data_IF_663012728843
#
_entry.id   IF_663012728843
#
_cell.length_a   1.000
_cell.length_b   1.000
_cell.length_c   1.000
_cell.angle_alpha   90.00
_cell.angle_beta   90.00
_cell.angle_gamma   90.00
#
_symmetry.space_group_name_H-M   'P 1'
#
loop_
_entity.id
_entity.type
_entity.pdbx_description
1 polymer ?
#
# COMPACT_ATOMS: atom_id res chain seq x y z
N UNK A 1 26.77 13.59 -1.08
CA UNK A 1 25.99 13.06 -2.09
C UNK A 1 24.82 12.08 -2.28
N UNK A 2 24.96 10.47 -2.68
CA UNK A 2 23.52 10.01 -2.75
C UNK A 2 22.81 10.02 -1.84
N UNK A 3 22.95 10.36 -0.10
CA UNK A 3 21.70 10.78 1.10
C UNK A 3 20.97 11.47 0.64
N UNK A 4 22.31 12.75 0.32
CA UNK A 4 21.74 14.34 0.06
C UNK A 4 20.57 14.25 -1.43
N UNK A 5 20.73 13.78 -2.41
CA UNK A 5 20.02 13.28 -3.00
C UNK A 5 18.70 12.28 -2.70
N UNK A 6 18.91 11.33 -2.37
CA UNK A 6 17.64 10.49 -1.97
C UNK A 6 16.64 11.65 -0.92
N UNK A 7 17.17 12.79 -0.30
CA UNK A 7 16.39 13.39 0.61
C UNK A 7 15.39 14.16 -0.27
N UNK A 8 16.24 15.47 -1.42
CA UNK A 8 15.92 15.84 -2.75
C UNK A 8 14.51 14.68 -3.08
N UNK A 9 15.03 13.74 -3.78
CA UNK A 9 13.70 12.94 -4.52
C UNK A 9 12.84 12.70 -3.71
N UNK A 10 12.83 12.07 -2.26
CA UNK A 10 11.60 12.58 -1.61
C UNK A 10 10.86 13.69 -1.12
N UNK A 11 11.50 14.88 -1.16
CA UNK A 11 10.96 15.85 -1.54
C UNK A 11 10.22 16.19 -2.59
N UNK A 12 10.91 15.96 -3.28
CA UNK A 12 9.88 15.99 -4.97
C UNK A 12 8.99 15.51 -5.31
N UNK A 13 9.05 14.01 -4.56
CA UNK A 13 8.17 12.77 -5.03
C UNK A 13 6.77 13.72 -4.10
N UNK A 14 7.23 14.10 -3.11
CA UNK A 14 5.78 14.83 -1.81
C UNK A 14 5.36 15.44 -2.86
N UNK A 15 6.00 16.53 -3.31
CA UNK A 15 5.42 18.21 -3.84
C UNK A 15 4.74 17.68 -4.95
N UNK A 16 5.27 16.31 -5.74
CA UNK A 16 4.33 16.32 -6.85
C UNK A 16 3.01 15.68 -6.32
N UNK A 17 2.99 14.83 -5.69
CA UNK A 17 2.01 14.28 -5.25
C UNK A 17 0.89 14.94 -4.82
N UNK A 18 1.07 16.05 -3.59
CA UNK A 18 0.35 17.16 -3.31
C UNK A 18 -0.11 17.51 -4.64
N UNK A 19 0.75 18.12 -5.32
CA UNK A 19 0.33 19.20 -6.60
C UNK A 19 -1.23 17.77 -7.53
N UNK A 20 -0.36 16.83 -7.57
CA UNK A 20 -1.64 15.87 -7.81
C UNK A 20 -3.24 15.80 -7.34
N UNK A 21 -3.14 15.85 -6.23
CA UNK A 21 -4.10 15.75 -5.56
C UNK A 21 -4.72 17.01 -5.83
N UNK A 22 -4.13 18.07 -4.91
CA UNK A 22 -4.59 18.99 -4.89
C UNK A 22 -5.83 19.44 -6.51
N UNK A 23 -4.97 19.18 -8.08
CA UNK A 23 -5.21 19.60 -8.88
C UNK A 23 -6.55 18.65 -9.13
N UNK A 24 -6.68 17.01 -8.69
CA UNK A 24 -7.72 16.16 -8.87
C UNK A 24 -8.69 16.87 -7.95
N UNK A 25 -8.58 17.89 -6.73
CA UNK A 25 -9.85 18.41 -6.26
C UNK A 25 -10.00 17.93 -4.77
N UNK A 26 -8.94 17.29 -4.11
CA UNK A 26 -8.74 16.51 -2.97
C UNK A 26 -8.53 17.70 -2.04
N UNK A 27 -8.97 17.58 -0.74
CA UNK A 27 -8.39 18.17 0.33
C UNK A 27 -7.70 17.23 1.29
N UNK A 28 -6.22 18.09 1.31
CA UNK A 28 -5.09 17.35 2.49
C UNK A 28 -6.14 17.22 3.90
N UNK A 29 -5.64 16.85 4.56
CA UNK A 29 -6.04 16.91 5.91
C UNK A 29 -5.40 16.20 6.73
N UNK A 30 -5.32 16.46 8.26
CA UNK A 30 -4.02 15.95 9.40
C UNK A 30 -5.26 15.63 10.53
N UNK A 31 -4.88 13.96 10.78
CA UNK A 31 -6.02 13.46 12.05
C UNK A 31 -5.13 13.47 12.92
N UNK A 32 -5.50 12.95 14.20
CA UNK A 32 -4.88 12.41 15.07
C UNK A 32 -3.70 10.97 14.84
N UNK A 33 -2.76 11.41 15.45
CA UNK A 33 -1.56 10.43 15.69
C UNK A 33 -2.15 9.36 16.95
N UNK A 34 -2.63 9.97 17.67
CA UNK A 34 -2.64 9.59 19.08
C UNK A 34 -4.09 8.93 18.81
N UNK A 35 -4.35 7.94 18.86
CA UNK A 35 -5.80 6.85 18.87
C UNK A 35 -6.33 6.49 20.19
N UNK A 36 -7.30 6.42 20.76
CA UNK A 36 -7.85 5.84 21.85
C UNK A 36 -8.40 4.42 21.40
N UNK A 37 -8.42 3.65 19.92
CA UNK A 37 -8.66 2.94 19.61
C UNK A 37 -7.61 2.00 18.58
N UNK A 38 -6.85 1.34 18.33
CA UNK A 38 -6.15 1.32 17.01
C UNK A 38 -7.03 0.22 16.00
N UNK A 39 -6.59 0.65 14.49
CA UNK A 39 -7.47 0.26 13.90
C UNK A 39 -6.98 1.17 12.66
N UNK A 40 -7.74 0.63 11.65
CA UNK A 40 -7.51 0.74 10.12
C UNK A 40 -6.50 0.15 9.65
N UNK A 41 -5.28 -0.85 9.67
CA UNK A 41 -4.75 -2.12 9.39
C UNK A 41 -4.55 -3.28 10.23
N UNK A 42 -4.32 -4.69 10.00
CA UNK A 42 -4.01 -5.58 10.87
C UNK A 42 -2.23 -5.29 11.08
N UNK A 43 -2.26 -4.68 12.08
CA UNK A 43 -0.38 -4.36 12.25
C UNK A 43 -0.66 -4.01 14.35
N UNK A 44 0.71 -4.47 14.61
CA UNK A 44 0.74 -4.23 16.21
C UNK A 44 1.05 -2.48 16.79
N UNK A 45 -0.18 -2.17 17.05
CA UNK A 45 0.49 -0.52 17.79
C UNK A 45 1.29 -0.75 18.59
N UNK A 46 2.09 0.87 19.01
CA UNK A 46 2.57 1.31 19.54
C UNK A 46 1.72 1.66 21.00
N UNK A 47 1.69 1.10 22.54
CA UNK A 47 1.01 1.49 22.94
C UNK A 47 1.62 2.98 24.04
N UNK A 48 1.25 3.53 24.26
CA UNK A 48 1.17 4.70 25.14
C UNK A 48 0.18 5.35 26.67
N UNK A 49 0.48 5.79 27.35
CA UNK A 49 -0.15 6.81 28.42
C UNK A 49 -0.45 7.79 28.74
N UNK A 50 -1.71 8.08 28.47
CA UNK A 50 -2.01 9.24 28.51
C UNK A 50 -2.20 9.68 30.55
N UNK A 51 -1.84 10.96 30.90
CA UNK A 51 -1.14 11.06 32.49
C UNK A 51 -2.61 11.67 33.01
N UNK A 52 -2.85 12.75 31.90
CA UNK A 52 -4.38 13.49 32.34
C UNK A 52 -5.56 12.78 32.71
N UNK A 53 -5.80 12.16 31.96
CA UNK A 53 -6.69 10.73 31.80
C UNK A 53 -7.14 9.17 32.45
N UNK A 54 -5.57 9.45 32.64
CA UNK A 54 -5.55 8.34 33.30
C UNK A 54 -6.18 6.75 31.83
N UNK A 55 -5.62 7.09 30.92
CA UNK A 55 -5.68 6.10 29.90
C UNK A 55 -4.80 5.33 28.90
N UNK A 56 -4.65 4.62 28.50
CA UNK A 56 -3.83 4.30 27.63
C UNK A 56 -4.69 4.58 26.16
N UNK A 57 -3.56 4.73 25.09
CA UNK A 57 -3.71 5.67 23.60
C UNK A 57 -2.51 4.52 23.06
N UNK A 58 -3.05 4.72 21.70
CA UNK A 58 -2.14 4.20 20.35
C UNK A 58 -1.64 4.88 19.61
N UNK A 59 -0.83 4.58 19.45
CA UNK A 59 0.32 5.48 17.88
C UNK A 59 -0.22 4.69 16.46
N UNK A 60 -1.12 5.66 16.06
CA UNK A 60 -1.64 4.81 14.77
C UNK A 60 -1.11 4.31 13.97
N UNK A 61 -1.81 3.13 13.31
CA UNK A 61 -1.06 2.27 12.19
C UNK A 61 -1.70 2.53 10.90
N UNK A 62 -2.49 3.45 10.96
CA UNK A 62 -3.20 4.03 9.80
C UNK A 62 -4.21 5.07 10.02
N UNK A 63 -4.58 5.79 9.13
CA UNK A 63 -5.28 7.12 9.02
C UNK A 63 -7.14 7.25 8.31
N UNK A 64 -6.81 5.41 8.65
CA UNK A 64 -8.22 5.14 7.94
C UNK A 64 -9.34 5.80 8.08
N UNK A 65 -9.48 5.28 9.70
CA UNK A 65 -10.68 5.32 10.39
C UNK A 65 -11.23 6.78 10.56
N UNK A 66 -10.34 7.37 10.44
CA UNK A 66 -10.28 9.18 10.54
C UNK A 66 -11.08 9.63 9.11
N UNK A 67 -10.18 9.29 8.38
CA UNK A 67 -10.50 9.60 6.63
C UNK A 67 -11.96 9.26 6.01
N UNK A 68 -12.03 7.52 7.04
CA UNK A 68 -13.74 7.60 6.94
C UNK A 68 -14.69 8.05 7.27
N UNK A 69 -14.49 8.26 8.15
CA UNK A 69 -15.22 9.65 9.11
C UNK A 69 -15.61 10.59 8.74
N UNK A 70 -14.46 11.60 7.46
CA UNK A 70 -14.74 12.82 7.14
C UNK A 70 -15.57 12.59 6.23
N UNK A 71 -15.94 11.48 5.30
CA UNK A 71 -16.04 11.10 4.21
C UNK A 71 -17.56 10.82 4.73
N UNK A 72 -17.83 10.17 5.86
CA UNK A 72 -19.40 10.19 6.22
C UNK A 72 -19.84 11.22 6.77
N UNK A 73 -18.77 12.49 7.36
CA UNK A 73 -18.92 13.92 7.55
C UNK A 73 -19.21 14.62 6.42
N UNK A 74 -19.28 14.02 5.15
CA UNK A 74 -20.08 15.25 3.91
C UNK A 74 -19.24 15.54 3.25
N UNK A 75 -17.70 14.60 2.89
CA UNK A 75 -16.10 15.26 2.31
C UNK A 75 -16.71 14.16 1.04
N UNK A 76 -16.35 14.84 -0.46
CA UNK A 76 -16.30 13.93 -1.19
C UNK A 76 -14.94 13.29 -1.41
N UNK A 77 -13.92 14.30 -1.01
CA UNK A 77 -12.59 13.46 -1.93
C UNK A 77 -11.40 14.34 -0.28
N UNK A 78 -11.03 13.08 0.37
CA UNK A 78 -10.02 13.75 0.89
C UNK A 78 -8.68 12.95 1.38
N UNK A 79 -7.55 12.85 1.07
CA UNK A 79 -6.11 12.61 2.02
C UNK A 79 -5.28 12.79 2.80
N UNK A 80 -4.61 12.17 3.11
CA UNK A 80 -3.57 12.36 4.54
C UNK A 80 -1.95 11.77 3.89
N UNK A 81 -1.27 12.61 4.33
CA UNK A 81 0.48 12.24 4.14
C UNK A 81 0.48 11.94 5.46
N UNK A 82 0.49 10.86 5.83
CA UNK A 82 0.34 10.34 7.31
C UNK A 82 1.73 9.78 7.57
N UNK A 83 1.91 10.53 8.48
CA UNK A 83 3.25 9.36 9.71
C UNK A 83 2.29 8.17 10.64
N UNK A 84 2.80 6.99 10.31
CA UNK A 84 2.61 5.98 11.06
C UNK A 84 2.99 4.94 11.89
N UNK A 85 2.79 4.19 12.65
CA UNK A 85 3.30 3.50 13.13
C UNK A 85 3.31 1.98 13.44
N UNK A 86 3.94 0.87 13.28
CA UNK A 86 3.61 -0.56 13.66
C UNK A 86 4.75 -0.89 14.21
N UNK A 87 4.40 -1.88 15.29
CA UNK A 87 5.16 -2.93 16.43
C UNK A 87 5.66 -3.66 15.82
N UNK A 88 6.09 -4.31 14.98
CA UNK A 88 6.58 -5.44 14.25
C UNK A 88 7.67 -5.30 14.00
N UNK A 89 8.64 -6.43 13.20
CA UNK A 89 9.72 -7.00 13.23
C UNK A 89 10.18 -5.76 12.03
N UNK A 90 11.49 -5.25 12.19
CA UNK A 90 12.38 -4.73 11.35
C UNK A 90 12.92 -5.48 10.08
N UNK A 91 12.83 -5.07 8.39
CA UNK A 91 13.78 -5.68 7.61
C UNK A 91 14.14 -4.51 6.52
N UNK A 92 14.67 -4.63 5.13
CA UNK A 92 14.84 -4.01 4.23
C UNK A 92 13.44 -2.95 3.91
N UNK A 93 12.16 -3.18 3.97
CA UNK A 93 10.71 -2.78 3.71
C UNK A 93 10.25 -2.44 4.74
N UNK A 94 10.38 -3.09 5.83
CA UNK A 94 9.83 -2.79 7.10
C UNK A 94 10.64 -1.73 7.87
N UNK A 95 9.37 -0.67 8.44
CA UNK A 95 10.02 0.28 9.24
C UNK A 95 9.08 0.26 10.46
N UNK A 96 8.84 0.69 11.27
CA UNK A 96 7.83 0.63 12.44
C UNK A 96 7.70 1.84 12.77
N UNK A 97 8.47 3.24 11.55
CA UNK A 97 8.00 4.57 11.72
C UNK A 97 7.66 4.94 10.02
N UNK A 98 6.85 4.92 9.28
CA UNK A 98 6.85 5.35 8.02
C UNK A 98 5.73 6.38 7.78
N UNK A 99 6.21 6.81 6.33
CA UNK A 99 4.80 7.76 5.65
C UNK A 99 4.10 6.82 4.65
N UNK A 100 3.21 7.02 5.22
CA UNK A 100 1.97 6.52 3.95
C UNK A 100 0.94 7.41 3.52
N UNK A 101 0.42 7.41 2.06
CA UNK A 101 -0.43 8.12 1.71
C UNK A 101 -1.71 7.42 1.72
N UNK A 102 -2.83 7.93 1.94
CA UNK A 102 -4.14 6.98 2.06
C UNK A 102 -5.13 8.19 1.65
N UNK A 103 -6.21 7.91 0.90
CA UNK A 103 -6.79 8.45 0.12
C UNK A 103 -8.49 8.12 -0.28
N UNK A 104 -9.22 9.16 -0.19
CA UNK A 104 -10.48 8.29 0.13
C UNK A 104 -11.75 9.22 -0.95
N UNK A 105 -11.83 8.64 -1.84
CA UNK A 105 -13.08 9.79 -3.06
C UNK A 105 -14.24 8.59 -2.89
N UNK A 106 -15.14 9.49 -2.61
CA UNK A 106 -16.76 9.07 -2.63
C UNK A 106 -17.45 8.96 -4.01
N UNK A 107 -18.27 8.04 -4.10
CA UNK A 107 -18.91 7.33 -5.63
C UNK A 107 -17.93 7.21 -6.36
N UNK A 108 -17.01 6.60 -5.97
CA UNK A 108 -16.10 6.11 -7.36
C UNK A 108 -16.02 4.65 -7.08
N UNK A 109 -15.46 3.80 -8.36
CA UNK A 109 -15.47 2.25 -8.20
C UNK A 109 -13.95 2.28 -8.21
N UNK A 110 -13.78 0.83 -7.87
CA UNK A 110 -12.10 0.80 -8.20
C UNK A 110 -11.55 0.46 -9.66
N UNK A 111 -12.52 0.43 -10.54
CA UNK A 111 -12.02 0.22 -11.71
C UNK A 111 -11.23 1.60 -12.43
N UNK A 112 -12.14 2.60 -11.59
CA UNK A 112 -11.71 4.28 -11.97
C UNK A 112 -10.65 4.59 -11.01
N UNK A 113 -10.50 3.72 -10.22
CA UNK A 113 -8.90 4.22 -8.91
C UNK A 113 -7.85 3.54 -9.95
N UNK A 114 -7.85 2.43 -10.68
CA UNK A 114 -6.87 1.99 -11.18
C UNK A 114 -6.04 3.19 -12.20
N UNK A 115 -7.48 3.10 -13.03
CA UNK A 115 -6.92 4.23 -14.34
C UNK A 115 -6.27 5.52 -13.72
N UNK A 116 -6.78 6.04 -12.05
CA UNK A 116 -6.71 7.28 -11.80
C UNK A 116 -5.22 7.12 -11.62
N UNK A 117 -4.98 5.91 -10.70
CA UNK A 117 -3.40 5.32 -9.69
C UNK A 117 -2.40 5.36 -11.13
N UNK A 118 -2.77 5.04 -12.26
CA UNK A 118 -1.87 4.64 -13.75
C UNK A 118 -1.64 6.50 -14.12
N UNK A 119 -2.75 7.64 -14.27
CA UNK A 119 -2.12 8.77 -14.49
C UNK A 119 -1.41 9.15 -13.29
N UNK A 120 -1.85 9.07 -12.16
CA UNK A 120 -0.91 9.48 -10.96
C UNK A 120 0.64 8.97 -10.92
N UNK A 121 1.04 7.93 -11.10
CA UNK A 121 2.58 7.39 -11.37
C UNK A 121 2.87 7.82 -12.78
N UNK A 122 2.29 8.05 -13.66
CA UNK A 122 2.64 8.21 -15.19
C UNK A 122 3.30 9.66 -14.72
N UNK A 123 2.14 10.71 -13.99
CA UNK A 123 2.54 12.39 -13.92
C UNK A 123 4.12 12.25 -12.81
N UNK A 124 3.53 11.69 -11.87
CA UNK A 124 4.43 11.53 -11.01
C UNK A 124 6.12 11.40 -11.43
N UNK A 125 6.56 10.31 -12.43
CA UNK A 125 8.02 9.38 -13.06
C UNK A 125 8.14 11.09 -13.74
N UNK A 126 7.20 11.08 -14.55
CA UNK A 126 7.59 12.33 -15.76
C UNK A 126 8.41 13.82 -14.44
N UNK A 127 7.26 13.47 -13.41
CA UNK A 127 7.93 15.09 -12.57
C UNK A 127 9.37 14.56 -12.16
N UNK A 128 9.79 13.84 -11.60
CA UNK A 128 10.75 13.24 -11.17
C UNK A 128 11.96 13.04 -12.09
N UNK A 129 12.12 12.50 -13.39
CA UNK A 129 12.84 11.89 -14.10
C UNK A 129 12.42 12.71 -16.03
N UNK A 130 12.93 13.85 -16.00
CA UNK A 130 12.65 15.34 -16.89
C UNK A 130 11.95 14.54 -17.84
N UNK A 131 10.53 13.91 -17.49
CA UNK A 131 9.63 13.93 -18.97
C UNK A 131 9.64 12.55 -19.13
N UNK A 132 10.50 11.52 -18.82
CA UNK A 132 10.64 10.89 -19.14
C UNK A 132 9.64 9.26 -18.31
N UNK A 133 9.33 8.34 -18.80
CA UNK A 133 8.37 7.55 -18.05
C UNK A 133 8.81 6.27 -17.70
N UNK A 134 10.24 6.28 -18.08
CA UNK A 134 11.20 5.49 -17.88
C UNK A 134 12.41 5.35 -16.58
N UNK A 135 12.05 4.27 -15.76
CA UNK A 135 13.28 4.41 -14.32
C UNK A 135 14.18 2.90 -14.77
N UNK A 136 15.32 3.12 -14.93
CA UNK A 136 16.23 2.40 -14.68
C UNK A 136 15.99 1.61 -13.12
N UNK A 137 15.51 0.47 -13.25
CA UNK A 137 15.73 -0.19 -11.83
C UNK A 137 16.93 -1.38 -11.64
N UNK A 138 18.49 -1.48 -11.09
CA UNK A 138 19.00 -2.12 -11.25
C UNK A 138 19.70 -2.99 -12.65
N UNK A 139 18.77 -4.20 -12.84
CA UNK A 139 18.95 -4.50 -14.28
C UNK A 139 17.49 -4.44 -15.65
N UNK A 140 16.71 -4.17 -14.65
CA UNK A 140 15.37 -3.39 -15.71
C UNK A 140 15.19 -1.90 -15.55
N UNK A 141 14.21 -2.03 -16.88
CA UNK A 141 13.92 -0.32 -17.08
C UNK A 141 12.20 -0.68 -16.98
N UNK A 142 11.43 -0.12 -15.86
CA UNK A 142 10.31 0.05 -15.49
C UNK A 142 9.49 1.31 -16.72
N UNK A 143 8.74 0.81 -17.24
CA UNK A 143 7.94 1.83 -17.99
C UNK A 143 6.64 2.46 -17.31
N UNK A 144 6.42 3.57 -16.75
CA UNK A 144 5.04 3.79 -15.98
C UNK A 144 4.62 4.53 -17.32
N UNK A 145 4.30 4.67 -18.35
CA UNK A 145 3.69 4.44 -19.38
C UNK A 145 2.39 3.29 -19.25
N UNK A 146 1.06 4.21 -18.96
CA UNK A 146 -0.90 3.84 -19.20
C UNK A 146 -1.04 3.04 -20.55
N UNK A 147 -1.36 2.57 -20.61
CA UNK A 147 -2.44 2.20 -19.74
C UNK A 147 -1.77 0.50 -19.22
N UNK A 148 -1.88 0.14 -17.98
CA UNK A 148 -0.95 -0.80 -17.66
C UNK A 148 -1.63 -2.39 -17.54
N UNK A 149 -1.43 -3.52 -17.95
CA UNK A 149 -1.99 -4.72 -18.21
C UNK A 149 -3.26 -4.38 -17.06
N UNK A 150 -3.90 -5.37 -17.08
CA UNK A 150 -5.27 -5.88 -16.13
C UNK A 150 -4.75 -7.31 -15.72
N UNK A 151 -4.58 -7.73 -14.52
CA UNK A 151 -4.10 -9.52 -14.23
C UNK A 151 -4.82 -9.58 -13.35
N UNK A 152 -6.23 -10.65 -13.83
CA UNK A 152 -6.70 -11.12 -12.86
C UNK A 152 -6.25 -12.43 -12.29
N UNK A 153 -6.10 -11.92 -10.42
CA UNK A 153 -5.35 -12.63 -9.81
C UNK A 153 -5.53 -14.38 -10.19
N UNK A 154 -6.77 -14.77 -10.16
CA UNK A 154 -7.09 -16.11 -10.30
C UNK A 154 -6.46 -17.00 -11.80
N UNK A 155 -6.83 -15.89 -12.75
CA UNK A 155 -6.29 -16.81 -13.78
C UNK A 155 -4.98 -16.49 -14.33
N UNK A 156 -3.67 -15.02 -13.30
CA UNK A 156 -2.49 -15.42 -13.75
C UNK A 156 -1.87 -16.29 -12.89
N UNK A 157 -2.62 -16.96 -11.79
CA UNK A 157 -1.88 -17.77 -10.82
C UNK A 157 -2.26 -19.13 -11.52
N UNK A 158 -3.66 -19.48 -12.09
CA UNK A 158 -3.89 -20.21 -12.21
C UNK A 158 -2.85 -20.83 -13.89
N UNK A 159 -2.31 -19.69 -14.87
CA UNK A 159 -1.61 -20.33 -15.57
C UNK A 159 -0.56 -20.36 -15.08
N UNK A 160 0.30 -19.71 -14.01
CA UNK A 160 1.65 -19.77 -13.16
C UNK A 160 2.31 -21.01 -12.86
N UNK A 161 0.90 -21.54 -12.22
CA UNK A 161 0.90 -22.79 -11.28
C UNK A 161 0.78 -24.65 -12.54
N UNK A 162 0.11 -23.54 -13.27
CA UNK A 162 -0.51 -25.03 -14.38
C UNK A 162 -1.61 -25.57 -13.63
N UNK A 163 -2.77 -25.15 -13.27
CA UNK A 163 -3.05 -25.77 -12.42
C UNK A 163 -5.42 -24.92 -12.49
N UNK A 164 -6.31 -25.50 -11.89
CA UNK A 164 -7.41 -24.79 -11.71
C UNK A 164 -7.54 -24.62 -9.87
N UNK A 165 -7.33 -23.68 -10.01
CA UNK A 165 -7.74 -23.15 -8.22
C UNK A 165 -8.53 -23.52 -7.93
N UNK A 166 -9.90 -23.52 -8.27
CA UNK A 166 -11.81 -24.10 -8.61
C UNK A 166 -11.75 -25.49 -7.87
N UNK A 167 -10.67 -26.14 -8.32
CA UNK A 167 -10.50 -27.97 -8.32
C UNK A 167 -9.11 -28.36 -7.42
N UNK A 168 -8.83 -26.95 -7.28
CA UNK A 168 -7.18 -27.94 -6.36
C UNK A 168 -7.80 -27.49 -4.65
N UNK A 169 -7.17 -28.34 -4.17
CA UNK A 169 -7.37 -28.60 -2.65
C UNK A 169 -6.58 -28.04 -2.03
N UNK A 170 -6.55 -28.23 -0.41
CA UNK A 170 -5.56 -26.83 0.46
C UNK A 170 -4.33 -27.61 0.34
N UNK A 171 -4.57 -29.61 0.78
CA UNK A 171 -3.49 -30.05 0.70
C UNK A 171 -2.30 -29.68 -0.53
N UNK A 172 -2.75 -30.21 -1.70
CA UNK A 172 -1.83 -29.96 -3.34
C UNK A 172 -1.68 -28.36 -3.24
N UNK A 173 -2.10 -27.27 -2.41
CA UNK A 173 -1.74 -25.74 -2.24
C UNK A 173 -0.21 -26.01 -1.69
N UNK A 174 -0.59 -26.67 -0.73
CA UNK A 174 1.03 -27.09 0.44
C UNK A 174 1.97 -27.73 -0.02
N UNK A 175 1.52 -28.47 -0.70
CA UNK A 175 1.98 -29.41 -1.52
C UNK A 175 3.20 -28.73 -2.49
N UNK A 176 2.29 -27.79 -3.57
CA UNK A 176 2.96 -26.86 -4.45
C UNK A 176 3.95 -26.07 -3.57
N UNK A 177 3.50 -25.20 -2.69
CA UNK A 177 4.10 -24.37 -1.94
C UNK A 177 5.60 -25.09 -1.39
N UNK A 178 5.43 -26.08 -0.70
CA UNK A 178 6.59 -26.77 -0.42
C UNK A 178 7.48 -27.12 -1.64
N UNK A 179 7.21 -27.70 -2.67
CA UNK A 179 7.92 -27.74 -4.25
C UNK A 179 8.64 -26.84 -4.51
N UNK A 180 7.92 -25.57 -4.11
CA UNK A 180 8.59 -24.17 -4.09
C UNK A 180 9.43 -23.53 -3.53
N UNK A 181 10.00 -24.63 -2.60
CA UNK A 181 10.57 -23.81 -1.20
C UNK A 181 10.00 -22.84 -0.42
N UNK A 182 8.89 -22.99 -0.40
CA UNK A 182 8.25 -21.69 0.33
C UNK A 182 8.24 -22.89 1.75
N UNK A 183 8.14 -21.64 2.64
CA UNK A 183 8.47 -22.13 4.29
C UNK A 183 6.71 -22.10 4.64
N UNK A 184 5.79 -22.97 4.25
CA UNK A 184 4.77 -23.08 5.04
C UNK A 184 4.37 -23.23 6.70
N UNK A 185 4.21 -22.32 6.91
CA UNK A 185 3.52 -22.60 8.29
C UNK A 185 2.22 -23.51 8.46
N UNK A 186 2.02 -24.06 9.57
CA UNK A 186 1.16 -24.88 9.63
C UNK A 186 0.12 -24.09 9.78
N UNK A 187 -0.46 -22.61 10.99
CA UNK A 187 -1.10 -21.79 10.54
C UNK A 187 -2.18 -21.35 9.47
N UNK A 188 -1.07 -21.75 8.12
CA UNK A 188 -1.56 -20.67 6.78
C UNK A 188 -3.03 -21.52 6.78
N UNK A 189 -3.87 -20.52 6.15
CA UNK A 189 -5.03 -20.84 5.42
C UNK A 189 -4.85 -20.59 4.05
N UNK A 190 -5.93 -20.95 3.61
CA UNK A 190 -6.14 -20.90 1.86
C UNK A 190 -5.35 -20.02 1.23
N UNK A 191 -6.37 -18.67 1.78
CA UNK A 191 -5.69 -17.14 1.27
C UNK A 191 -4.24 -16.68 1.40
N UNK A 192 -3.28 -17.36 3.07
CA UNK A 192 -1.97 -16.82 2.84
C UNK A 192 -1.21 -17.79 2.02
N UNK A 193 -1.57 -19.07 1.78
CA UNK A 193 -1.10 -19.94 0.49
C UNK A 193 -1.11 -19.28 -1.18
N UNK A 194 -2.42 -18.94 -0.84
CA UNK A 194 -2.48 -18.46 -2.59
C UNK A 194 -1.41 -16.91 -2.61
N UNK A 195 -1.51 -16.13 -2.14
CA UNK A 195 -1.00 -14.95 -1.86
C UNK A 195 0.92 -15.47 -1.62
N UNK A 196 1.65 -16.36 -1.20
CA UNK A 196 2.19 -16.82 -0.87
C UNK A 196 2.97 -17.30 -2.22
N UNK A 197 2.00 -17.64 -2.74
CA UNK A 197 2.48 -18.58 -4.44
C UNK A 197 1.94 -17.79 -5.31
N UNK A 198 1.47 -16.38 -4.91
CA UNK A 198 1.43 -14.92 -6.08
C UNK A 198 2.30 -14.49 -5.89
N UNK A 199 3.31 -14.52 -5.00
CA UNK A 199 4.49 -13.35 -4.59
C UNK A 199 5.67 -14.13 -5.78
N UNK A 200 5.32 -15.44 -5.19
CA UNK A 200 6.79 -16.76 -5.84
C UNK A 200 6.75 -16.66 -7.33
N UNK A 201 5.46 -16.52 -7.95
CA UNK A 201 5.14 -16.86 -9.42
C UNK A 201 4.84 -16.62 -10.73
N UNK A 202 4.23 -15.09 -9.99
CA UNK A 202 3.79 -14.08 -10.48
C UNK A 202 4.49 -12.86 -10.18
#
# INVERSE_FOLDING_TARGET
>A
PKVKDTFKLRSDVIKLTRQYFDKEGFIEVDTPVLQSVAGGATAEPFITHHNALDIDMYLRVAPELYLKRLIVGGYDQVYEMARCFRNEGIDHQHNPEFTQIEAYWAYKEYSFLMEWMEKYFEFLVKGINNGDTKIKNAKDIIDFKGPYPRLDFKEALDKALKIDLDKTSDKELVDIAKQAKLDVDKTWGRGKLLDELYKKFV
#
